data_IF_992134243339
#
_entry.id   IF_992134243339
#
_cell.length_a   1.000
_cell.length_b   1.000
_cell.length_c   1.000
_cell.angle_alpha   90.00
_cell.angle_beta   90.00
_cell.angle_gamma   90.00
#
_symmetry.space_group_name_H-M   'P 1'
#
loop_
_entity.id
_entity.type
_entity.pdbx_description
1 polymer ?
#
# COMPACT_ATOMS: atom_id res chain seq x y z
N UNK A 1 7.96 -16.15 -6.80
CA UNK A 1 7.52 -16.13 -5.88
C UNK A 1 6.26 -16.09 -5.50
N UNK A 2 5.23 -17.22 -4.54
CA UNK A 2 4.12 -16.61 -4.77
C UNK A 2 3.23 -15.59 -3.85
N UNK A 3 1.86 -14.73 -3.63
CA UNK A 3 1.73 -13.90 -3.12
C UNK A 3 1.69 -14.53 -1.81
N UNK A 4 1.03 -15.51 -0.98
CA UNK A 4 1.20 -15.86 0.44
C UNK A 4 2.24 -15.44 0.94
N UNK A 5 3.31 -16.20 -0.01
CA UNK A 5 4.91 -16.10 0.83
C UNK A 5 5.37 -14.73 1.41
N UNK A 6 4.59 -13.82 1.26
CA UNK A 6 5.19 -12.30 1.51
C UNK A 6 3.71 -11.57 2.35
N UNK A 7 2.28 -11.99 2.50
CA UNK A 7 1.73 -11.38 2.47
C UNK A 7 1.79 -11.19 4.16
N UNK A 8 1.22 -9.94 4.43
CA UNK A 8 1.32 -10.11 6.34
C UNK A 8 -0.39 -9.64 6.55
N UNK A 9 -0.07 -9.60 7.87
CA UNK A 9 -1.18 -8.77 8.75
C UNK A 9 -0.85 -7.79 9.58
N UNK A 10 -1.44 -6.75 9.71
CA UNK A 10 -1.15 -6.10 11.03
C UNK A 10 -2.66 -5.59 11.94
N UNK A 11 -2.18 -5.25 13.05
CA UNK A 11 -3.23 -5.12 14.13
C UNK A 11 -2.65 -3.95 15.11
N UNK A 12 -3.59 -3.12 14.65
CA UNK A 12 -3.43 -1.95 15.85
C UNK A 12 -5.16 -1.40 16.76
N UNK A 13 -4.17 -1.49 17.94
CA UNK A 13 -5.19 -0.68 18.65
C UNK A 13 -5.44 0.71 18.78
N UNK A 14 -6.49 1.61 18.17
CA UNK A 14 -6.45 3.00 18.01
C UNK A 14 -6.25 3.81 19.58
N UNK A 15 -5.48 4.07 19.84
CA UNK A 15 -4.90 5.00 21.20
C UNK A 15 -5.33 6.12 20.97
N UNK A 16 -5.89 7.01 22.70
CA UNK A 16 -6.09 7.99 22.18
C UNK A 16 -5.01 9.19 21.59
N UNK A 17 -4.10 9.19 21.33
CA UNK A 17 -3.06 9.69 20.83
C UNK A 17 -2.64 9.64 19.06
N UNK A 18 -3.30 8.35 18.80
CA UNK A 18 -3.47 8.05 17.56
C UNK A 18 -4.48 8.59 16.80
N UNK A 19 -5.92 9.50 17.71
CA UNK A 19 -6.81 10.17 17.60
C UNK A 19 -6.72 11.85 17.07
N UNK A 20 -8.08 11.70 16.64
CA UNK A 20 -8.12 13.50 16.22
C UNK A 20 -9.29 14.07 17.38
N UNK A 21 -9.34 15.15 17.05
CA UNK A 21 -10.24 15.71 17.52
C UNK A 21 -11.99 15.55 18.26
N UNK A 22 -12.59 14.36 16.89
CA UNK A 22 -13.65 13.86 16.54
C UNK A 22 -13.43 12.57 18.07
N UNK A 23 -12.50 11.81 18.22
CA UNK A 23 -12.51 10.77 18.62
C UNK A 23 -12.00 9.27 17.89
N UNK A 24 -11.97 9.68 16.78
CA UNK A 24 -11.46 8.52 15.57
C UNK A 24 -10.11 8.87 14.70
N UNK A 25 -9.51 7.73 13.82
CA UNK A 25 -8.10 8.06 13.77
C UNK A 25 -7.62 8.68 13.08
N UNK A 26 -6.71 9.18 13.67
CA UNK A 26 -6.11 10.01 12.70
C UNK A 26 -5.63 9.81 10.61
N UNK A 27 -6.19 9.96 9.81
CA UNK A 27 -6.25 9.62 8.35
C UNK A 27 -4.40 9.23 8.20
N UNK A 28 -3.99 10.31 8.60
CA UNK A 28 -1.96 10.11 8.28
C UNK A 28 -1.37 8.99 9.57
N UNK A 29 -2.11 8.93 10.12
CA UNK A 29 -1.99 7.88 11.60
C UNK A 29 -2.20 6.62 10.18
N UNK A 30 -3.56 6.43 9.78
CA UNK A 30 -3.36 5.12 8.96
C UNK A 30 -2.97 4.92 7.89
N UNK A 31 -2.43 5.93 7.19
CA UNK A 31 -1.55 6.12 5.95
C UNK A 31 -0.11 5.40 6.41
N UNK A 32 -0.07 5.58 7.50
CA UNK A 32 1.84 5.35 8.26
C UNK A 32 1.77 3.63 8.24
N UNK A 33 0.12 3.40 9.02
CA UNK A 33 -0.02 1.94 9.09
C UNK A 33 0.46 1.39 7.92
N UNK A 34 -0.43 1.69 6.83
CA UNK A 34 -0.32 1.05 5.37
C UNK A 34 0.86 1.32 4.80
N UNK A 35 1.42 2.07 5.02
CA UNK A 35 2.72 2.29 4.86
C UNK A 35 3.59 1.49 5.19
N UNK A 36 4.18 0.90 6.20
CA UNK A 36 4.86 -0.11 7.02
C UNK A 36 3.94 -1.48 6.92
N UNK A 37 2.91 -2.05 6.76
CA UNK A 37 2.24 -3.12 6.10
C UNK A 37 2.64 -3.42 4.91
N UNK A 38 2.50 -2.34 4.18
CA UNK A 38 3.20 -2.51 2.35
C UNK A 38 4.31 -3.27 2.73
N UNK A 39 5.42 -2.21 3.20
CA UNK A 39 7.15 -2.16 2.79
C UNK A 39 7.46 -3.73 3.79
N UNK A 40 6.60 -4.55 4.52
CA UNK A 40 6.61 -5.84 4.78
C UNK A 40 6.84 -7.00 3.92
N UNK A 41 5.92 -6.36 3.14
CA UNK A 41 5.40 -7.33 2.04
C UNK A 41 6.14 -7.35 0.87
N UNK A 42 6.30 -6.21 0.34
CA UNK A 42 8.06 -5.59 -0.12
C UNK A 42 8.86 -5.98 -0.18
N UNK A 43 9.35 -5.75 1.62
CA UNK A 43 10.94 -6.45 1.77
C UNK A 43 10.86 -7.97 1.98
N UNK A 44 9.75 -8.58 2.55
CA UNK A 44 9.44 -10.03 2.06
C UNK A 44 9.54 -10.65 0.74
N UNK A 45 9.21 -9.80 -0.32
CA UNK A 45 8.97 -10.57 -1.29
C UNK A 45 10.74 -9.87 -2.51
N UNK A 46 10.99 -9.11 -1.92
CA UNK A 46 11.97 -8.63 -2.93
C UNK A 46 13.74 -9.09 -2.25
N UNK A 47 13.27 -8.93 -0.95
CA UNK A 47 14.88 -9.63 -0.03
C UNK A 47 15.54 -8.40 -0.39
N UNK A 48 15.24 -7.08 -0.24
CA UNK A 48 16.06 -5.87 -0.30
C UNK A 48 15.84 -4.63 0.18
N UNK A 49 16.34 -3.57 0.42
CA UNK A 49 16.09 -2.59 0.79
C UNK A 49 14.97 -1.77 -0.16
N UNK A 50 14.00 -1.34 0.20
CA UNK A 50 12.44 -0.86 -0.27
C UNK A 50 12.58 0.65 -0.30
N UNK A 51 11.93 1.19 -0.82
CA UNK A 51 11.17 2.64 -1.14
C UNK A 51 10.03 3.13 -1.30
N UNK A 52 9.39 3.73 -1.14
CA UNK A 52 8.22 4.30 -0.90
C UNK A 52 7.99 4.62 -2.24
N UNK A 53 7.03 4.03 -3.47
CA UNK A 53 7.13 5.25 -4.86
C UNK A 53 5.88 6.21 -5.08
N UNK A 54 4.51 5.36 -4.69
CA UNK A 54 3.70 5.98 -4.81
C UNK A 54 2.21 5.37 -3.62
N UNK A 55 1.57 6.44 -3.30
CA UNK A 55 -0.14 5.82 -3.10
C UNK A 55 -0.74 6.31 -4.52
N UNK A 56 -1.85 5.64 -4.91
CA UNK A 56 -2.90 5.53 -5.39
C UNK A 56 -4.03 6.27 -4.39
N UNK A 57 -4.94 6.87 -5.05
CA UNK A 57 -6.07 7.38 -4.26
C UNK A 57 -6.52 6.18 -2.96
N UNK A 58 -7.00 7.00 -1.92
CA UNK A 58 -6.90 6.39 -0.49
C UNK A 58 -8.43 7.38 -0.08
N UNK A 59 -9.60 6.45 -0.09
CA UNK A 59 -10.90 6.96 0.91
C UNK A 59 -10.98 6.00 1.47
N UNK A 60 -11.36 6.78 2.70
CA UNK A 60 -11.80 6.51 3.79
C UNK A 60 -13.31 6.40 4.38
N UNK A 61 -13.93 4.81 4.06
CA UNK A 61 -15.30 4.88 3.96
C UNK A 61 -16.03 4.90 5.62
N UNK A 62 -15.71 4.35 6.39
CA UNK A 62 -15.95 4.33 8.34
C UNK A 62 -14.50 4.70 8.80
N UNK A 63 -14.84 5.77 9.28
CA UNK A 63 -14.19 6.16 10.96
C UNK A 63 -13.57 4.85 11.67
N UNK A 64 -12.52 4.86 12.05
CA UNK A 64 -12.32 3.80 13.39
C UNK A 64 -11.99 4.37 14.74
N UNK A 65 -12.46 4.00 15.71
CA UNK A 65 -12.80 4.63 16.69
C UNK A 65 -11.58 4.28 17.83
N UNK A 66 -11.80 5.30 18.77
CA UNK A 66 -10.39 4.98 20.02
C UNK A 66 -11.12 3.72 20.79
N UNK A 67 -10.35 2.99 21.46
CA UNK A 67 -10.79 1.59 21.90
C UNK A 67 -11.40 0.13 20.52
N UNK A 68 -11.15 0.75 19.41
CA UNK A 68 -11.61 -0.32 17.98
C UNK A 68 -10.00 -0.93 17.71
N UNK A 69 -9.66 -2.15 16.94
CA UNK A 69 -8.67 -2.14 16.24
C UNK A 69 -8.94 -1.67 14.73
N UNK A 70 -7.70 -1.62 13.86
CA UNK A 70 -7.41 -1.55 12.81
C UNK A 70 -6.57 -2.77 12.65
N UNK A 71 -7.23 -3.56 11.92
CA UNK A 71 -6.51 -4.32 11.26
C UNK A 71 -6.32 -3.99 10.01
N UNK A 72 -5.13 -4.86 9.36
CA UNK A 72 -4.38 -4.24 7.86
C UNK A 72 -4.36 -5.80 7.02
N UNK A 73 -5.05 -6.15 6.13
CA UNK A 73 -4.16 -7.12 5.26
C UNK A 73 -3.64 -6.83 3.86
N UNK A 74 -2.34 -6.98 4.40
CA UNK A 74 -1.22 -6.48 3.08
C UNK A 74 -0.47 -7.81 2.26
N UNK A 75 -0.87 -7.56 0.94
CA UNK A 75 -0.38 -8.43 -0.24
C UNK A 75 0.01 -7.85 -1.23
N UNK A 76 0.50 -8.67 -2.34
CA UNK A 76 1.69 -8.24 -3.22
C UNK A 76 0.43 -8.10 -4.53
N UNK A 77 0.19 -7.79 -5.46
CA UNK A 77 -0.74 -7.65 -6.60
C UNK A 77 0.08 -7.68 -8.08
N UNK A 78 0.94 -7.00 -7.70
CA UNK A 78 1.61 -6.72 -9.12
C UNK A 78 3.36 -6.50 -8.79
N UNK A 79 4.27 -6.95 -10.09
CA UNK A 79 5.60 -6.86 -9.89
C UNK A 79 5.86 -6.70 -11.53
N UNK A 80 6.85 -5.61 -11.33
CA UNK A 80 7.53 -5.50 -12.63
C UNK A 80 8.53 -5.47 -12.73
N UNK A 81 9.77 -5.16 -13.39
CA UNK A 81 11.14 -5.69 -13.46
C UNK A 81 11.68 -5.04 -11.74
N UNK A 82 11.85 -3.77 -11.46
CA UNK A 82 12.12 -3.13 -9.89
C UNK A 82 10.96 -2.66 -9.03
N UNK A 83 9.83 -2.69 -9.45
CA UNK A 83 8.29 -2.10 -8.58
C UNK A 83 7.70 -3.19 -8.37
N UNK A 84 7.02 -2.81 -7.19
CA UNK A 84 6.14 -3.87 -6.47
C UNK A 84 4.86 -3.39 -6.25
N UNK A 85 3.42 -3.35 -6.94
CA UNK A 85 2.48 -3.30 -6.17
C UNK A 85 1.81 -3.63 -4.57
N UNK A 86 1.77 -3.20 -4.22
CA UNK A 86 0.89 -3.65 -2.95
C UNK A 86 -0.29 -3.44 -2.35
N UNK A 87 -1.35 -4.18 -2.12
CA UNK A 87 -2.59 -3.65 -1.66
C UNK A 87 -2.94 -4.10 -0.62
N UNK A 88 -3.60 -3.03 0.34
CA UNK A 88 -3.47 -3.01 2.29
C UNK A 88 -4.84 -2.88 2.32
N UNK A 89 -6.13 -3.94 2.95
CA UNK A 89 -7.38 -3.75 3.03
C UNK A 89 -6.98 -3.53 4.56
N UNK A 90 -7.89 -2.53 4.88
CA UNK A 90 -7.82 -2.17 6.59
C UNK A 90 -9.73 -2.37 6.82
N UNK A 91 -9.81 -2.94 7.83
CA UNK A 91 -10.88 -3.17 8.81
C UNK A 91 -10.94 -2.52 10.00
N UNK A 92 -11.90 -2.16 10.79
CA UNK A 92 -12.03 -1.67 11.93
C UNK A 92 -12.93 -2.91 12.86
N UNK A 93 -12.47 -3.24 13.73
CA UNK A 93 -13.09 -4.28 14.85
C UNK A 93 -13.56 -3.50 15.78
N UNK A 94 -14.65 -4.14 16.36
CA UNK A 94 -15.36 -3.65 17.79
C UNK A 94 -14.63 -4.81 18.69
N UNK A 95 -14.20 -4.40 19.67
CA UNK A 95 -13.40 -5.49 20.67
C UNK A 95 -14.89 -5.93 21.29
N UNK A 96 -15.57 -6.02 21.80
CA UNK A 96 -16.50 -5.72 22.65
C UNK A 96 -18.00 -6.90 22.11
N UNK A 97 -18.12 -6.17 20.78
CA UNK A 97 -19.08 -7.11 19.74
C UNK A 97 -18.53 -7.73 19.06
N UNK A 98 -17.25 -7.60 18.59
CA UNK A 98 -16.51 -8.01 17.35
C UNK A 98 -16.78 -8.49 16.35
N UNK A 99 -17.75 -7.01 15.87
CA UNK A 99 -18.23 -6.32 14.60
C UNK A 99 -16.89 -5.83 13.94
N UNK A 100 -16.84 -6.30 12.51
CA UNK A 100 -15.68 -5.89 11.37
C UNK A 100 -16.49 -5.20 10.42
N UNK A 101 -15.89 -3.83 10.12
CA UNK A 101 -16.26 -2.85 8.77
C UNK A 101 -15.00 -2.94 8.43
N UNK A 102 -15.40 -2.89 7.13
CA UNK A 102 -14.43 -2.47 5.91
C UNK A 102 -14.16 -1.36 5.75
N UNK A 103 -12.81 -0.33 6.12
CA UNK A 103 -12.71 0.98 5.81
C UNK A 103 -11.90 1.41 5.21
N UNK A 104 -10.87 0.81 4.22
CA UNK A 104 -10.58 1.23 3.40
C UNK A 104 -9.42 0.26 2.55
N UNK A 105 -9.24 0.54 1.47
CA UNK A 105 -8.47 -0.11 0.66
C UNK A 105 -7.30 0.97 -0.06
N UNK A 106 -5.88 0.19 -0.03
CA UNK A 106 -5.11 0.92 -0.59
C UNK A 106 -4.25 0.36 -1.32
N UNK A 107 -3.93 1.34 -2.27
CA UNK A 107 -2.53 0.37 -3.38
C UNK A 107 -1.42 1.28 -2.93
N UNK A 108 -0.47 0.55 -2.87
CA UNK A 108 1.29 1.31 -2.24
C UNK A 108 1.89 0.69 -3.97
N UNK A 109 3.09 1.68 -4.31
CA UNK A 109 3.89 1.14 -4.97
C UNK A 109 5.36 1.36 -4.45
N UNK A 110 5.99 0.27 -4.10
CA UNK A 110 7.33 0.27 -3.65
C UNK A 110 8.26 0.05 -4.60
N UNK A 111 9.73 0.11 -4.92
CA UNK A 111 11.05 0.52 -5.63
C UNK A 111 11.97 -0.24 -4.66
N UNK A 112 12.43 -1.68 -5.24
CA UNK A 112 13.67 -2.17 -4.73
C UNK A 112 14.84 -1.67 -5.08
N UNK A 113 15.72 -1.71 -4.25
CA UNK A 113 16.63 -1.06 -4.36
C UNK A 113 18.28 -1.54 -3.92
N UNK A 114 19.37 -1.43 -4.26
CA UNK A 114 20.44 -1.93 -4.16
C UNK A 114 21.47 -1.32 -3.43
N UNK A 115 21.65 -1.96 -2.08
CA UNK A 115 22.38 -2.06 -0.66
C UNK A 115 23.05 -0.84 -1.00
N UNK A 116 23.86 -1.15 -1.95
CA UNK A 116 25.43 -0.38 -1.92
C UNK A 116 24.97 0.81 -3.03
N UNK A 117 24.24 0.85 -4.31
CA UNK A 117 24.33 1.63 -5.23
C UNK A 117 22.97 2.53 -4.85
N UNK A 118 22.20 2.11 -4.63
CA UNK A 118 21.13 2.64 -3.88
C UNK A 118 20.35 3.12 -5.24
N UNK A 119 20.23 2.17 -6.36
CA UNK A 119 19.81 2.14 -7.51
C UNK A 119 18.99 0.89 -7.40
N UNK A 120 17.17 1.26 -8.59
CA UNK A 120 16.44 0.18 -8.70
C UNK A 120 17.08 -1.22 -8.96
N UNK A 121 16.66 -2.41 -8.39
CA UNK A 121 17.57 -3.69 -8.98
C UNK A 121 16.42 -4.54 -9.18
N UNK A 122 16.24 -5.71 -10.09
CA UNK A 122 15.27 -6.36 -10.32
C UNK A 122 14.63 -6.91 -9.08
N UNK A 123 13.22 -7.28 -9.03
CA UNK A 123 12.97 -8.50 -7.64
C UNK A 123 12.17 -10.11 -8.19
N UNK A 124 12.43 -10.97 -7.59
CA UNK A 124 11.60 -12.15 -8.62
C UNK A 124 10.20 -11.76 -8.86
N UNK A 125 9.78 -12.69 -9.55
CA UNK A 125 8.75 -12.77 -10.81
C UNK A 125 7.74 -13.42 -9.48
N UNK A 126 6.39 -12.69 -10.11
CA UNK A 126 5.07 -13.28 -8.87
C UNK A 126 4.57 -14.58 -10.06
N UNK A 127 4.17 -15.11 -8.82
CA UNK A 127 3.39 -16.75 -9.00
C UNK A 127 1.71 -16.74 -8.79
N UNK A 128 0.91 -16.27 -9.17
CA UNK A 128 -0.25 -16.58 -9.49
C UNK A 128 -0.72 -17.90 -9.46
N UNK A 129 -1.17 -18.39 -7.99
CA UNK A 129 -2.16 -19.82 -7.82
C UNK A 129 -3.63 -20.07 -8.01
N UNK A 130 -4.10 -18.77 -7.74
CA UNK A 130 -5.97 -18.30 -7.67
C UNK A 130 -6.69 -17.35 -8.82
N UNK A 131 -7.31 -17.93 -9.20
CA UNK A 131 -8.45 -17.40 -10.48
C UNK A 131 -8.45 -15.39 -9.49
N UNK A 132 -8.80 -15.33 -8.10
CA UNK A 132 -8.74 -14.42 -8.05
C UNK A 132 -7.62 -13.14 -7.61
N UNK A 133 -6.64 -13.93 -7.79
CA UNK A 133 -4.87 -12.97 -7.95
C UNK A 133 -5.12 -12.89 -9.26
N UNK A 134 -5.52 -14.02 -10.16
CA UNK A 134 -4.90 -13.56 -11.27
C UNK A 134 -5.65 -12.02 -11.58
N UNK A 135 -7.27 -11.98 -11.72
CA UNK A 135 -7.84 -10.84 -11.59
C UNK A 135 -7.60 -9.93 -10.88
N UNK A 136 -7.00 -9.21 -9.92
CA UNK A 136 -6.51 -8.96 -9.14
C UNK A 136 -5.60 -8.05 -9.78
N UNK A 137 -4.46 -8.96 -10.11
CA UNK A 137 -3.42 -8.82 -10.85
C UNK A 137 -3.28 -7.89 -12.67
N UNK A 138 -4.19 -8.81 -13.20
CA UNK A 138 -5.13 -7.66 -14.43
C UNK A 138 -5.39 -6.76 -13.84
N UNK A 139 -6.45 -5.93 -12.99
CA UNK A 139 -6.44 -5.18 -12.62
C UNK A 139 -5.50 -4.16 -11.97
N UNK A 140 -4.08 -5.02 -11.40
CA UNK A 140 -3.25 -4.19 -10.68
C UNK A 140 -2.20 -3.07 -12.21
N UNK A 141 -2.65 -3.77 -13.52
CA UNK A 141 -1.51 -3.75 -14.54
C UNK A 141 -2.41 -2.34 -15.30
N UNK A 142 -3.74 -2.45 -14.86
CA UNK A 142 -4.46 -1.39 -15.51
C UNK A 142 -4.57 -0.35 -14.70
N UNK A 143 -4.01 -0.29 -13.00
CA UNK A 143 -4.08 0.76 -12.25
C UNK A 143 -2.40 1.76 -12.88
N UNK A 144 -1.63 0.35 -12.68
CA UNK A 144 -0.21 0.79 -13.27
C UNK A 144 0.30 1.57 -14.63
N UNK A 145 -0.61 1.24 -15.71
CA UNK A 145 -1.06 1.99 -16.70
C UNK A 145 -1.51 3.54 -16.80
N UNK A 146 -2.44 3.79 -15.76
CA UNK A 146 -2.98 5.06 -15.58
C UNK A 146 -2.01 5.58 -14.86
N UNK A 147 -1.31 5.07 -13.84
CA UNK A 147 0.01 6.26 -12.95
C UNK A 147 0.57 6.32 -13.73
N UNK A 148 1.43 5.49 -14.75
CA UNK A 148 2.35 6.02 -15.96
C UNK A 148 1.88 7.35 -16.63
N UNK A 149 0.52 7.13 -17.14
CA UNK A 149 -0.10 7.92 -18.29
C UNK A 149 -0.14 9.53 -17.21
N UNK A 150 -0.16 9.03 -16.19
CA UNK A 150 -0.65 10.54 -14.97
C UNK A 150 0.53 11.26 -15.01
N UNK A 151 1.84 10.45 -14.44
CA UNK A 151 3.03 10.67 -14.61
C UNK A 151 3.48 11.57 -15.82
N UNK A 152 3.26 10.88 -16.75
CA UNK A 152 3.53 11.96 -18.50
C UNK A 152 2.91 13.28 -18.27
N UNK A 153 1.76 13.45 -18.31
CA UNK A 153 1.15 14.61 -17.68
C UNK A 153 1.54 15.21 -16.87
N UNK A 154 1.87 15.32 -15.52
CA UNK A 154 2.80 16.54 -15.08
C UNK A 154 4.21 16.24 -15.54
N UNK A 155 4.38 16.07 -15.88
CA UNK A 155 6.33 16.60 -16.24
C UNK A 155 6.19 16.84 -17.42
N UNK A 156 4.97 16.51 -18.64
CA UNK A 156 4.69 17.79 -19.43
C UNK A 156 4.41 19.27 -19.27
N UNK A 157 3.58 18.70 -18.16
CA UNK A 157 3.45 20.46 -17.61
C UNK A 157 4.32 21.58 -16.55
N UNK A 158 4.94 20.81 -16.58
CA UNK A 158 6.30 21.42 -15.79
C UNK A 158 6.97 22.29 -16.85
N UNK A 159 6.83 22.64 -18.04
CA UNK A 159 7.59 23.41 -18.96
C UNK A 159 8.21 24.75 -18.25
N UNK A 160 9.49 25.08 -18.59
CA UNK A 160 10.11 26.08 -17.96
C UNK A 160 10.53 26.93 -18.78
N UNK A 161 8.91 27.69 -17.95
CA UNK A 161 8.88 29.39 -18.41
C UNK A 161 8.70 30.42 -17.03
N UNK A 162 10.10 30.41 -17.02
CA UNK A 162 10.78 31.61 -16.64
C UNK A 162 11.98 31.91 -16.11
N UNK A 163 12.82 32.10 -16.46
CA UNK A 163 14.22 32.58 -16.03
C UNK A 163 14.13 34.07 -17.03
N UNK A 164 13.56 34.49 -16.29
CA UNK A 164 13.94 36.53 -16.52
C UNK A 164 14.52 37.00 -15.05
#
# INVERSE_FOLDING_TARGET
MRVSDSATEMTQIVLPQHANVHGSVLGGTVMHWIDLAAAVVANRHSRRPVVTAAFDELSFLVPIQIGQLALLHARITLVDRSSMEIRVDVESEDLLTGEKRHTSTAYVTFVALDPVTHRPVAVPPLELETEAERQEHAAAIERRRRRLEHRKTQLWGASPKSRI
#
